data_IF_486364938208
#
_entry.id   IF_486364938208
#
_cell.length_a   1.000
_cell.length_b   1.000
_cell.length_c   1.000
_cell.angle_alpha   90.00
_cell.angle_beta   90.00
_cell.angle_gamma   90.00
#
_symmetry.space_group_name_H-M   'P 1'
#
loop_
_entity.id
_entity.type
_entity.pdbx_description
1 polymer ?
#
# COMPACT_ATOMS: atom_id res chain seq x y z
N UNK A 1 -2.49 28.22 41.36
CA UNK A 1 -1.39 27.90 40.43
C UNK A 1 -1.13 29.00 39.19
N UNK A 2 0.25 29.58 39.36
CA UNK A 2 0.52 31.08 38.77
C UNK A 2 0.46 31.62 38.09
N UNK A 3 0.01 32.50 37.34
CA UNK A 3 0.20 33.22 35.69
C UNK A 3 1.60 33.89 34.98
N UNK A 4 2.44 32.84 35.17
CA UNK A 4 4.40 33.30 35.11
C UNK A 4 4.52 32.35 34.19
N UNK A 5 3.91 31.28 33.43
CA UNK A 5 4.32 29.97 32.91
C UNK A 5 4.25 30.70 31.12
N UNK A 6 3.43 31.76 31.01
CA UNK A 6 3.52 32.39 29.60
C UNK A 6 4.60 33.24 28.86
N UNK A 7 5.64 33.36 29.41
CA UNK A 7 6.62 34.04 29.42
C UNK A 7 8.00 33.27 28.85
N UNK A 8 8.13 31.85 28.41
CA UNK A 8 8.98 30.97 27.94
C UNK A 8 9.25 30.86 26.55
N UNK A 9 7.94 31.35 25.71
CA UNK A 9 7.84 30.85 24.38
C UNK A 9 8.62 31.64 23.63
N UNK A 10 9.85 32.91 23.91
CA UNK A 10 10.29 33.83 23.02
C UNK A 10 11.93 33.67 21.91
N UNK A 11 12.84 32.75 22.60
CA UNK A 11 13.33 32.77 22.04
C UNK A 11 14.25 31.19 21.25
N UNK A 12 13.81 30.81 20.28
CA UNK A 12 14.30 29.67 20.02
C UNK A 12 13.68 29.24 18.70
N UNK A 13 14.45 29.78 17.33
CA UNK A 13 14.36 29.55 16.00
C UNK A 13 14.44 28.11 15.50
N UNK A 14 13.72 27.54 15.30
CA UNK A 14 13.11 26.33 14.82
C UNK A 14 12.73 26.70 13.87
N UNK A 15 13.71 26.13 12.35
CA UNK A 15 13.05 26.27 11.78
C UNK A 15 12.00 25.58 10.98
N UNK A 16 11.09 25.83 10.24
CA UNK A 16 9.70 24.94 9.99
C UNK A 16 10.17 23.54 9.32
N UNK A 17 9.80 22.98 10.37
CA UNK A 17 9.79 21.19 9.71
C UNK A 17 9.09 21.01 8.79
N UNK A 18 9.51 20.60 8.15
CA UNK A 18 9.21 19.94 6.75
C UNK A 18 7.26 19.49 7.30
N UNK A 19 6.90 19.73 5.77
CA UNK A 19 5.27 18.90 6.13
C UNK A 19 5.06 17.34 6.15
N UNK A 20 5.60 16.78 7.31
CA UNK A 20 5.53 15.77 7.43
C UNK A 20 3.48 15.36 7.12
N UNK A 21 3.14 14.55 6.00
CA UNK A 21 2.27 14.50 5.73
C UNK A 21 1.36 13.44 7.39
N UNK A 22 0.03 13.42 7.56
CA UNK A 22 -0.31 12.88 8.80
C UNK A 22 0.30 11.48 8.28
N UNK A 23 0.66 10.30 9.18
CA UNK A 23 0.79 8.93 9.21
C UNK A 23 2.19 9.03 9.23
N UNK A 24 3.48 10.21 9.11
CA UNK A 24 4.68 9.80 8.84
C UNK A 24 5.23 9.38 9.97
N UNK A 25 6.63 8.73 10.17
CA UNK A 25 6.91 8.24 11.11
C UNK A 25 7.82 8.64 12.13
N UNK A 26 7.66 9.93 11.81
CA UNK A 26 8.20 11.16 13.19
C UNK A 26 7.01 11.72 14.24
N UNK A 27 5.44 11.15 13.89
CA UNK A 27 4.33 11.42 14.60
C UNK A 27 4.49 10.50 16.04
N UNK A 28 4.99 9.49 15.88
CA UNK A 28 5.12 8.08 16.87
C UNK A 28 5.75 8.16 17.85
N UNK A 29 6.83 9.34 18.04
CA UNK A 29 8.05 9.23 19.57
C UNK A 29 7.65 9.71 20.71
N UNK A 30 6.92 8.80 21.34
CA UNK A 30 6.27 9.00 22.81
C UNK A 30 6.60 7.56 23.76
N UNK A 31 7.24 6.78 23.46
CA UNK A 31 7.70 5.74 24.53
C UNK A 31 8.88 5.31 24.40
N UNK A 32 9.74 5.51 25.65
CA UNK A 32 11.46 5.18 25.70
C UNK A 32 11.06 3.67 26.67
N UNK A 33 11.18 2.71 26.03
CA UNK A 33 11.36 1.29 26.59
C UNK A 33 10.91 0.17 26.21
N UNK A 34 11.25 -0.43 25.09
CA UNK A 34 10.87 -1.77 24.87
C UNK A 34 12.01 -2.55 24.02
N UNK A 35 12.43 -3.62 24.65
CA UNK A 35 13.26 -4.49 24.09
C UNK A 35 13.03 -4.95 22.35
N UNK A 36 14.23 -5.64 21.69
CA UNK A 36 14.13 -6.08 20.11
C UNK A 36 12.96 -6.39 19.98
N UNK A 37 12.20 -5.71 19.07
CA UNK A 37 11.01 -6.08 17.96
C UNK A 37 10.65 -5.10 17.22
N UNK A 38 10.64 -5.46 15.96
CA UNK A 38 10.04 -5.44 14.73
C UNK A 38 8.75 -4.26 14.53
N UNK A 39 8.98 -3.19 14.75
CA UNK A 39 8.36 -1.84 14.56
C UNK A 39 8.15 -1.73 12.84
N UNK A 40 7.22 -1.00 12.67
CA UNK A 40 6.65 -1.97 11.11
C UNK A 40 7.23 -1.02 9.75
N UNK A 41 7.41 -2.30 8.84
CA UNK A 41 7.74 -1.84 7.59
C UNK A 41 6.61 -1.62 6.96
N UNK A 42 6.77 -0.07 6.21
CA UNK A 42 5.92 0.44 5.68
C UNK A 42 6.02 0.30 4.30
N UNK A 43 4.99 -0.93 3.92
CA UNK A 43 4.74 -0.82 2.37
C UNK A 43 3.92 -0.58 1.84
N UNK A 44 3.69 0.23 0.44
CA UNK A 44 2.98 -0.06 0.10
C UNK A 44 2.99 -0.92 -1.26
N UNK A 45 3.76 -1.52 -1.64
CA UNK A 45 2.97 -2.77 -2.76
C UNK A 45 3.15 -4.07 -2.20
N UNK A 46 2.34 -4.64 -2.56
CA UNK A 46 2.13 -6.01 -1.82
C UNK A 46 2.14 -6.89 -3.25
N UNK A 47 3.38 -7.60 -2.80
CA UNK A 47 3.88 -8.65 -3.65
C UNK A 47 3.38 -10.07 -3.63
N UNK A 48 2.53 -10.19 -4.80
CA UNK A 48 2.52 -11.95 -5.33
C UNK A 48 3.26 -12.74 -4.85
N UNK A 49 3.24 -13.83 -4.28
CA UNK A 49 3.70 -15.13 -3.87
C UNK A 49 3.91 -15.63 -5.06
N UNK A 50 5.32 -15.78 -5.94
CA UNK A 50 5.84 -16.45 -7.09
C UNK A 50 4.64 -16.60 -7.94
N UNK A 51 4.80 -15.99 -8.90
CA UNK A 51 3.35 -16.32 -10.73
C UNK A 51 4.39 -16.65 -11.69
N UNK A 52 4.07 -18.08 -12.08
CA UNK A 52 4.43 -18.10 -13.63
C UNK A 52 4.11 -16.85 -14.01
N UNK A 53 4.99 -16.82 -15.28
CA UNK A 53 4.71 -15.54 -16.29
C UNK A 53 3.96 -16.35 -17.64
N UNK A 54 3.04 -15.64 -17.66
CA UNK A 54 2.04 -16.53 -18.66
C UNK A 54 2.84 -16.63 -20.03
N UNK A 55 2.25 -17.33 -20.74
CA UNK A 55 2.79 -17.59 -21.98
C UNK A 55 2.82 -16.05 -23.20
N UNK A 56 1.74 -15.59 -23.24
CA UNK A 56 1.34 -14.78 -23.81
C UNK A 56 2.54 -13.46 -23.14
N UNK A 57 2.71 -13.00 -22.00
CA UNK A 57 3.56 -12.32 -21.71
C UNK A 57 4.99 -12.68 -21.69
N UNK A 58 5.75 -13.62 -22.32
CA UNK A 58 7.08 -13.85 -22.37
C UNK A 58 7.61 -13.05 -23.33
N UNK A 59 8.50 -12.64 -23.20
CA UNK A 59 9.51 -11.55 -24.39
C UNK A 59 9.04 -10.02 -24.52
N UNK A 60 7.25 -9.98 -23.89
CA UNK A 60 6.79 -8.66 -24.37
C UNK A 60 7.76 -7.31 -23.23
N UNK A 61 7.75 -6.48 -23.71
CA UNK A 61 8.53 -5.35 -23.49
C UNK A 61 7.74 -4.47 -22.54
N UNK A 62 7.80 -4.05 -21.54
CA UNK A 62 6.77 -3.10 -20.13
C UNK A 62 5.82 -2.43 -21.08
N UNK A 63 5.88 -2.39 -22.29
CA UNK A 63 4.68 -0.82 -22.75
C UNK A 63 4.04 -2.36 -23.29
N UNK A 64 4.10 -3.16 -24.15
CA UNK A 64 3.07 -3.96 -24.85
C UNK A 64 2.42 -4.38 -23.85
N UNK A 65 3.46 -5.34 -22.46
CA UNK A 65 3.16 -6.68 -21.29
C UNK A 65 2.01 -5.36 -20.45
N UNK A 66 1.95 -3.85 -20.35
CA UNK A 66 0.90 -3.26 -20.22
C UNK A 66 -0.27 -3.50 -20.95
N UNK A 67 -0.64 -3.18 -22.22
CA UNK A 67 -1.33 -3.52 -22.85
C UNK A 67 -1.92 -4.57 -23.20
N UNK A 68 -0.86 -5.73 -22.77
CA UNK A 68 -1.77 -6.76 -22.88
C UNK A 68 -2.05 -7.32 -21.42
N UNK A 69 -1.24 -7.09 -20.41
CA UNK A 69 -2.55 -7.04 -19.61
C UNK A 69 -3.63 -6.82 -18.87
N UNK A 70 -4.15 -5.33 -19.61
CA UNK A 70 -5.46 -4.97 -19.52
C UNK A 70 -6.56 -5.82 -20.86
N UNK A 71 -6.02 -6.65 -21.55
CA UNK A 71 -6.85 -7.37 -22.24
C UNK A 71 -6.92 -8.89 -21.46
N UNK A 72 -6.04 -9.10 -21.05
CA UNK A 72 -6.54 -10.34 -20.36
C UNK A 72 -6.74 -10.21 -18.76
N UNK A 73 -6.95 -8.90 -18.18
CA UNK A 73 -7.53 -9.16 -17.02
C UNK A 73 -9.45 -9.76 -16.48
N UNK A 74 -8.90 -10.59 -15.68
CA UNK A 74 -10.64 -11.00 -15.78
C UNK A 74 -11.23 -10.86 -14.10
N UNK A 75 -10.29 -10.09 -13.64
CA UNK A 75 -10.56 -9.40 -12.11
C UNK A 75 -11.87 -8.13 -12.32
N UNK A 76 -12.98 -8.34 -11.36
CA UNK A 76 -14.10 -7.44 -11.59
C UNK A 76 -14.04 -5.82 -11.13
N UNK A 77 -12.81 -5.77 -10.35
CA UNK A 77 -12.32 -4.00 -10.16
C UNK A 77 -11.45 -3.86 -11.11
N UNK A 78 -11.11 -4.36 -12.27
CA UNK A 78 -10.04 -3.92 -13.14
C UNK A 78 -9.56 -3.19 -12.76
N UNK A 79 -7.76 -3.65 -12.36
CA UNK A 79 -6.79 -3.01 -11.99
C UNK A 79 -6.65 -2.04 -13.57
N UNK A 80 -5.69 -1.06 -12.76
CA UNK A 80 -4.94 0.22 -13.53
C UNK A 80 -3.55 -0.05 -13.59
N UNK A 81 -3.21 -1.15 -14.65
CA UNK A 81 -1.49 -1.12 -14.92
C UNK A 81 -0.44 -0.13 -14.98
N UNK A 82 0.60 0.36 -14.72
CA UNK A 82 1.20 1.21 -15.24
C UNK A 82 3.21 0.43 -14.50
N UNK A 83 3.92 1.34 -15.28
CA UNK A 83 5.22 1.79 -14.71
C UNK A 83 5.10 2.33 -13.74
N UNK A 84 5.74 2.42 -12.46
CA UNK A 84 5.39 3.35 -11.37
C UNK A 84 6.71 3.08 -10.59
N UNK A 85 7.64 4.63 -10.06
CA UNK A 85 7.84 4.65 -9.30
C UNK A 85 7.64 4.78 -7.36
N UNK A 86 7.59 3.48 -7.12
CA UNK A 86 6.97 4.27 -5.70
C UNK A 86 8.08 4.42 -4.55
N UNK A 87 7.97 5.41 -4.03
CA UNK A 87 8.75 5.81 -2.75
C UNK A 87 8.44 4.86 -1.35
N UNK A 88 9.53 4.21 -0.84
CA UNK A 88 9.25 4.13 0.37
C UNK A 88 9.02 5.39 1.36
N UNK A 89 7.96 5.08 2.99
CA UNK A 89 8.39 6.16 4.07
C UNK A 89 9.91 5.92 4.95
N UNK A 90 10.59 5.33 4.30
CA UNK A 90 11.90 5.47 4.75
C UNK A 90 12.77 6.73 4.23
N UNK A 91 13.40 7.20 4.80
CA UNK A 91 14.48 8.92 4.88
C UNK A 91 15.81 7.95 4.77
N UNK A 92 16.23 8.29 3.25
CA UNK A 92 17.52 7.67 3.15
C UNK A 92 18.91 7.97 3.99
N UNK A 93 19.94 8.19 4.08
CA UNK A 93 21.28 8.84 4.35
C UNK A 93 21.02 10.10 3.86
N UNK A 94 21.08 10.28 2.43
CA UNK A 94 21.35 11.69 1.70
C UNK A 94 19.30 12.24 2.01
N UNK A 95 18.81 12.00 3.24
CA UNK A 95 17.40 13.06 3.77
C UNK A 95 16.12 12.90 2.38
N UNK A 96 16.49 12.06 1.39
CA UNK A 96 15.70 11.28 0.59
C UNK A 96 14.61 10.30 0.63
N UNK A 97 13.29 10.26 0.15
CA UNK A 97 13.01 8.84 0.44
C UNK A 97 13.31 7.95 -0.52
N UNK A 98 13.76 6.80 0.09
CA UNK A 98 13.92 5.41 -0.49
C UNK A 98 13.26 5.08 -1.69
N UNK A 99 13.14 4.63 -2.98
CA UNK A 99 12.55 4.11 -3.68
C UNK A 99 12.26 2.21 -2.89
N UNK A 100 10.97 2.15 -2.71
CA UNK A 100 10.62 0.80 -2.71
C UNK A 100 10.47 -0.23 -3.56
N UNK A 101 10.00 0.46 -4.93
CA UNK A 101 9.42 -0.37 -5.86
C UNK A 101 9.71 0.21 -6.91
N UNK A 102 10.24 0.17 -7.64
CA UNK A 102 10.18 0.33 -9.53
C UNK A 102 10.05 -1.13 -10.35
N UNK A 103 8.73 -0.46 -11.48
CA UNK A 103 8.23 -2.03 -11.86
C UNK A 103 6.70 -1.28 -12.61
N UNK A 104 6.47 -2.27 -13.10
CA UNK A 104 4.84 -2.63 -13.12
C UNK A 104 3.74 -2.68 -12.13
N UNK A 105 3.18 -1.72 -11.68
CA UNK A 105 2.07 -2.56 -10.53
C UNK A 105 0.94 -1.67 -10.64
N UNK A 106 0.25 -2.21 -10.73
CA UNK A 106 -1.60 -2.34 -10.51
C UNK A 106 -2.29 -1.56 -9.40
N UNK A 107 -3.28 -0.95 -9.73
CA UNK A 107 -4.10 -0.30 -8.53
C UNK A 107 -5.34 -0.47 -9.45
N UNK A 108 -6.69 -0.87 -7.87
CA UNK A 108 -7.63 -1.29 -7.86
C UNK A 108 -8.70 -0.78 -6.86
N UNK A 109 -10.38 -0.65 -7.68
CA UNK A 109 -11.07 -0.39 -6.35
C UNK A 109 -10.98 -1.00 -4.88
N UNK A 110 -10.13 -2.58 -5.17
CA UNK A 110 -10.34 -3.18 -3.97
C UNK A 110 -9.01 -3.00 -3.00
N UNK A 111 -7.96 -2.69 -4.04
CA UNK A 111 -7.06 -2.49 -3.08
C UNK A 111 -6.71 -1.04 -2.59
N UNK A 112 -7.73 -0.34 -3.01
CA UNK A 112 -7.95 1.65 -2.46
C UNK A 112 -8.58 0.91 -1.04
N UNK A 113 -9.96 0.04 -0.93
CA UNK A 113 -10.61 0.41 -0.02
C UNK A 113 -10.38 -0.59 1.21
N UNK A 114 -9.63 -1.70 0.73
CA UNK A 114 -8.85 -3.22 1.39
C UNK A 114 -7.32 -2.88 1.53
N UNK A 115 -6.93 -2.38 1.30
CA UNK A 115 -5.62 -1.58 1.27
C UNK A 115 -4.96 -2.18 2.86
N UNK A 116 -5.41 -1.14 3.58
CA UNK A 116 -5.37 -1.19 5.22
C UNK A 116 -5.97 -2.47 6.04
N UNK A 117 -6.87 -3.10 5.56
CA UNK A 117 -7.00 -4.17 6.33
C UNK A 117 -6.22 -5.31 6.28
N UNK A 118 -5.83 -5.43 4.99
CA UNK A 118 -4.81 -6.61 4.50
C UNK A 118 -3.58 -6.09 5.38
N UNK A 119 -3.01 -4.86 4.68
CA UNK A 119 -1.37 -4.32 5.54
C UNK A 119 -1.53 -4.82 7.07
N UNK A 120 -3.07 -4.68 7.80
CA UNK A 120 -3.00 -4.55 8.89
C UNK A 120 -2.66 -6.29 9.33
N UNK A 121 -3.20 -7.14 8.84
CA UNK A 121 -3.27 -8.67 8.76
C UNK A 121 -1.86 -8.97 8.73
N UNK A 122 -1.34 -8.45 7.74
CA UNK A 122 0.29 -9.08 7.41
C UNK A 122 1.35 -7.49 8.60
N UNK A 123 0.61 -7.28 9.31
CA UNK A 123 1.73 -6.61 10.34
C UNK A 123 1.95 -5.05 9.99
N UNK A 124 1.82 -4.38 8.76
CA UNK A 124 2.28 -2.73 8.62
C UNK A 124 1.03 -2.21 9.23
N UNK A 125 1.15 -0.85 9.35
CA UNK A 125 0.84 0.16 9.58
C UNK A 125 0.66 1.01 8.52
N UNK A 126 1.11 1.11 7.17
CA UNK A 126 0.76 1.78 5.88
C UNK A 126 -0.34 0.79 5.11
N UNK A 127 -1.39 1.57 4.58
CA UNK A 127 -1.95 0.32 3.29
C UNK A 127 -1.30 0.23 2.11
N UNK A 128 -1.38 -1.00 1.91
CA UNK A 128 -1.59 -1.71 0.27
C UNK A 128 -1.73 -0.95 -0.51
N UNK A 129 -1.32 -0.07 -1.50
CA UNK A 129 -1.85 1.03 -3.00
C UNK A 129 -1.84 0.37 -3.65
N UNK A 130 -0.84 -0.66 -4.14
CA UNK A 130 -0.79 -1.23 -5.12
C UNK A 130 -0.08 -2.61 -5.52
N UNK A 131 -0.72 -3.47 -6.29
CA UNK A 131 -0.44 -4.87 -6.57
C UNK A 131 1.08 -4.75 -7.43
N UNK A 132 1.63 -5.91 -7.04
CA UNK A 132 2.49 -6.14 -8.05
C UNK A 132 2.81 -6.65 -9.15
N UNK A 133 3.66 -6.86 -10.81
CA UNK A 133 3.13 -7.79 -11.91
C UNK A 133 2.59 -9.06 -11.40
N UNK A 134 3.43 -9.90 -10.63
CA UNK A 134 3.38 -11.12 -10.25
C UNK A 134 1.88 -11.55 -9.19
N UNK A 135 1.98 -10.54 -8.51
CA UNK A 135 0.16 -10.36 -8.14
C UNK A 135 -0.84 -10.27 -9.53
N UNK A 136 -0.61 -9.69 -9.95
CA UNK A 136 -0.96 -8.50 -11.48
C UNK A 136 -1.46 -10.44 -12.18
N UNK A 137 -0.09 -11.45 -12.63
CA UNK A 137 -0.25 -12.37 -13.37
C UNK A 137 -1.14 -13.12 -12.57
N UNK A 138 -1.26 -13.63 -11.36
CA UNK A 138 -1.59 -14.64 -10.36
C UNK A 138 -3.14 -14.51 -10.26
N UNK A 139 -3.40 -12.96 -9.43
CA UNK A 139 -5.19 -12.99 -9.46
C UNK A 139 -5.70 -11.81 -10.91
N UNK A 140 -5.02 -10.83 -10.99
CA UNK A 140 -6.33 -10.17 -11.55
C UNK A 140 -6.19 -11.09 -13.41
N UNK A 141 -5.46 -11.39 -13.70
CA UNK A 141 -5.67 -12.34 -15.01
C UNK A 141 -5.64 -13.90 -15.00
N UNK A 142 -5.45 -14.21 -13.84
CA UNK A 142 -5.70 -15.89 -13.95
C UNK A 142 -7.12 -16.44 -13.19
N UNK A 143 -6.43 -16.32 -11.59
CA UNK A 143 -7.99 -16.74 -10.94
C UNK A 143 -8.15 -15.13 -9.72
N UNK A 144 -9.26 -14.04 -9.73
CA UNK A 144 -9.44 -13.69 -8.67
C UNK A 144 -9.38 -13.53 -7.25
N UNK A 145 -9.97 -14.79 -7.03
CA UNK A 145 -10.34 -15.95 -5.53
C UNK A 145 -8.77 -16.03 -5.26
N UNK A 146 -7.27 -15.08 -5.43
CA UNK A 146 -6.17 -15.80 -5.37
C UNK A 146 -6.02 -14.33 -4.55
N UNK A 147 -6.15 -12.94 -5.27
CA UNK A 147 -6.32 -11.73 -4.88
C UNK A 147 -6.65 -11.45 -3.30
N UNK A 148 -6.10 -11.21 -1.70
CA UNK A 148 -6.56 -10.66 -0.66
C UNK A 148 -7.58 -9.72 -0.69
N UNK A 149 -7.39 -8.78 -1.09
CA UNK A 149 -8.28 -7.54 -1.43
C UNK A 149 -9.45 -7.55 -2.50
N UNK A 150 -9.96 -8.50 -3.25
CA UNK A 150 -10.94 -9.25 -3.91
C UNK A 150 -11.96 -9.93 -2.85
N UNK A 151 -11.22 -10.73 -2.17
CA UNK A 151 -11.68 -11.69 -1.78
C UNK A 151 -12.70 -11.21 -0.14
N UNK A 152 -11.59 -10.02 0.43
CA UNK A 152 -11.94 -9.10 1.47
C UNK A 152 -13.39 -7.83 0.70
N UNK A 153 -13.26 -7.43 -0.50
CA UNK A 153 -14.48 -7.12 -1.02
C UNK A 153 -15.40 -7.60 -1.27
N UNK A 154 -15.60 -9.09 -1.56
CA UNK A 154 -16.73 -10.17 -1.89
C UNK A 154 -17.33 -10.46 -0.49
N UNK A 155 -16.07 -10.59 0.64
CA UNK A 155 -17.14 -10.99 1.80
C UNK A 155 -17.86 -9.77 2.39
N UNK A 156 -17.25 -8.23 2.26
CA UNK A 156 -18.28 -7.59 2.65
C UNK A 156 -19.52 -7.14 1.51
N UNK A 157 -19.45 -7.69 0.12
CA UNK A 157 -20.41 -7.28 -0.33
C UNK A 157 -21.88 -8.60 -0.12
N UNK A 158 -21.32 -9.61 0.44
CA UNK A 158 -21.72 -10.90 0.72
C UNK A 158 -22.58 -10.75 2.16
N UNK A 159 -21.79 -10.14 2.98
CA UNK A 159 -22.48 -9.49 4.58
C UNK A 159 -23.63 -8.50 3.95
N UNK A 160 -23.70 -7.18 3.01
CA UNK A 160 -24.21 -6.42 2.48
C UNK A 160 -25.65 -7.22 2.33
N UNK A 161 -25.13 -7.93 1.21
CA UNK A 161 -26.57 -8.43 0.60
C UNK A 161 -27.47 -9.16 1.57
N UNK A 162 -26.70 -9.57 3.07
CA UNK A 162 -27.33 -10.88 3.57
C UNK A 162 -28.51 -9.85 4.47
N UNK A 163 -28.02 -8.86 4.66
CA UNK A 163 -29.08 -7.60 5.41
C UNK A 163 -30.38 -7.50 4.83
N UNK A 164 -29.64 -7.23 3.67
CA UNK A 164 -30.58 -6.57 2.54
C UNK A 164 -31.89 -7.46 2.37
N UNK A 165 -31.67 -8.74 2.35
CA UNK A 165 -32.74 -9.42 2.17
C UNK A 165 -33.10 -10.05 3.93
N UNK A 166 -32.82 -9.25 4.42
CA UNK A 166 -33.69 -9.22 5.47
C UNK A 166 -34.66 -8.40 6.64
N UNK A 167 -34.56 -7.52 5.59
CA UNK A 167 -35.20 -6.37 5.47
C UNK A 167 -36.31 -7.10 4.79
#
# INVERSE_FOLDING_TARGET
MSFLDSLRSLFGKRKPAPYAPPGSAEYLDGDLNQTRSNRPKTKQVYDGRIAQTPDWAEGLNNTDLIEELKKHVKCRYTPSFGMKRIMSATVGPDGNLVPEYEGIAGDCGAVKNFGMKIAKKDGLLMPYRYVDLKMAFKACCDNPKKCPFYLSAQGEADEMNSRQRKI
#
